data_IF_480126344409
#
_entry.id   IF_480126344409
#
_cell.length_a   1.000
_cell.length_b   1.000
_cell.length_c   1.000
_cell.angle_alpha   90.00
_cell.angle_beta   90.00
_cell.angle_gamma   90.00
#
_symmetry.space_group_name_H-M   'P 1'
#
loop_
_entity.id
_entity.type
_entity.pdbx_description
1 polymer ?
#
# COMPACT_ATOMS: atom_id res chain seq x y z
N UNK A 1 47.70 -18.56 -25.49
CA UNK A 1 48.97 -18.07 -24.39
C UNK A 1 48.24 -19.36 -23.14
N UNK A 2 48.20 -19.90 -22.60
CA UNK A 2 47.93 -20.54 -21.47
C UNK A 2 47.99 -20.11 -19.84
N UNK A 3 47.62 -19.31 -19.54
CA UNK A 3 48.07 -18.41 -18.49
C UNK A 3 48.30 -19.25 -16.80
N UNK A 4 49.55 -19.22 -16.50
CA UNK A 4 50.36 -19.99 -15.64
C UNK A 4 49.68 -20.15 -14.31
N UNK A 5 49.81 -21.63 -13.81
CA UNK A 5 49.34 -21.66 -12.74
C UNK A 5 48.78 -20.77 -11.30
N UNK A 6 49.81 -20.24 -10.90
CA UNK A 6 49.62 -18.83 -10.28
C UNK A 6 48.69 -17.72 -11.14
N UNK A 7 48.14 -17.39 -12.31
CA UNK A 7 47.61 -16.68 -12.37
C UNK A 7 46.43 -17.00 -12.44
N UNK A 8 45.83 -18.46 -13.08
CA UNK A 8 44.66 -19.12 -12.99
C UNK A 8 44.26 -18.79 -11.32
N UNK A 9 45.01 -18.86 -10.09
CA UNK A 9 44.29 -18.77 -8.95
C UNK A 9 44.34 -17.73 -8.27
N UNK A 10 44.80 -17.00 -8.89
CA UNK A 10 44.95 -14.98 -9.11
C UNK A 10 43.57 -15.08 -9.60
N UNK A 11 42.79 -15.67 -10.28
CA UNK A 11 41.14 -14.93 -11.17
C UNK A 11 40.18 -15.72 -10.27
N UNK A 12 40.17 -17.43 -10.09
CA UNK A 12 39.55 -18.22 -9.40
C UNK A 12 39.17 -17.80 -7.98
N UNK A 13 40.37 -17.89 -6.99
CA UNK A 13 40.02 -17.42 -5.87
C UNK A 13 39.05 -15.94 -5.97
N UNK A 14 39.28 -14.93 -6.22
CA UNK A 14 38.11 -13.85 -6.11
C UNK A 14 36.68 -14.38 -6.72
N UNK A 15 36.62 -15.22 -7.79
CA UNK A 15 35.77 -15.54 -7.93
C UNK A 15 34.59 -16.86 -7.36
N UNK A 16 35.37 -17.39 -6.18
CA UNK A 16 34.51 -18.22 -5.71
C UNK A 16 34.86 -17.66 -4.39
N UNK A 17 35.14 -16.70 -3.75
CA UNK A 17 34.74 -16.23 -2.76
C UNK A 17 33.39 -15.22 -2.88
N UNK A 18 33.37 -14.52 -4.20
CA UNK A 18 31.98 -14.13 -4.90
C UNK A 18 30.98 -15.21 -4.95
N UNK A 19 30.89 -15.70 -5.27
CA UNK A 19 29.81 -17.02 -5.66
C UNK A 19 29.87 -17.73 -3.99
N UNK A 20 30.97 -17.89 -3.02
CA UNK A 20 30.40 -18.27 -1.70
C UNK A 20 29.79 -17.17 -0.92
N UNK A 21 30.02 -16.04 -1.02
CA UNK A 21 29.33 -14.96 -0.76
C UNK A 21 27.85 -14.75 -1.16
N UNK A 22 27.85 -14.93 -2.36
CA UNK A 22 26.48 -15.31 -2.66
C UNK A 22 25.74 -16.47 -2.36
N UNK A 23 26.02 -17.45 -2.57
CA UNK A 23 25.39 -18.38 -1.80
C UNK A 23 24.96 -17.90 -0.38
N UNK A 24 26.05 -17.83 0.43
CA UNK A 24 25.51 -17.20 1.65
C UNK A 24 24.45 -16.23 1.99
N UNK A 25 24.46 -15.48 0.85
CA UNK A 25 23.54 -14.09 0.57
C UNK A 25 21.95 -14.76 0.55
N UNK A 26 22.06 -16.05 -0.42
CA UNK A 26 20.66 -16.55 -0.74
C UNK A 26 20.27 -17.69 0.92
N UNK A 27 21.01 -18.18 1.13
CA UNK A 27 21.09 -18.52 2.08
C UNK A 27 20.39 -17.89 3.20
N UNK A 28 21.12 -16.69 3.67
CA UNK A 28 20.14 -16.27 4.67
C UNK A 28 18.93 -15.88 4.06
N UNK A 29 18.78 -15.55 2.83
CA UNK A 29 17.36 -15.49 2.52
C UNK A 29 16.64 -16.45 2.19
N UNK A 30 16.62 -17.27 3.46
CA UNK A 30 15.64 -18.69 3.83
C UNK A 30 15.61 -18.20 5.09
N UNK A 31 16.20 -17.44 5.85
CA UNK A 31 15.40 -17.45 6.89
C UNK A 31 14.21 -16.42 7.28
N UNK A 32 13.77 -16.77 7.27
CA UNK A 32 12.30 -16.06 7.40
C UNK A 32 11.76 -14.49 8.38
N UNK A 33 12.96 -14.29 9.66
CA UNK A 33 12.72 -13.29 9.80
C UNK A 33 13.77 -12.27 9.03
N UNK A 34 14.84 -12.99 8.48
CA UNK A 34 15.52 -11.90 7.66
C UNK A 34 15.00 -11.35 6.28
N UNK A 35 14.08 -12.51 5.80
CA UNK A 35 13.19 -12.58 4.71
C UNK A 35 12.81 -10.79 4.76
N UNK A 36 12.09 -10.80 5.92
CA UNK A 36 10.59 -10.22 6.16
C UNK A 36 11.50 -8.49 5.82
N UNK A 37 12.38 -8.43 6.95
CA UNK A 37 13.29 -7.55 6.98
C UNK A 37 14.14 -6.92 6.12
N UNK A 38 14.26 -7.83 5.04
CA UNK A 38 15.09 -7.63 3.72
C UNK A 38 13.53 -7.55 2.76
N UNK A 39 12.47 -7.66 2.84
CA UNK A 39 11.73 -7.30 1.79
C UNK A 39 10.55 -6.17 1.95
N UNK A 40 10.62 -5.82 3.48
CA UNK A 40 9.45 -4.65 3.62
C UNK A 40 10.78 -3.60 4.25
N UNK A 41 11.70 -3.40 4.37
CA UNK A 41 12.78 -2.63 4.62
C UNK A 41 12.45 -1.67 5.95
N UNK A 42 11.62 -2.21 6.31
CA UNK A 42 10.58 -1.21 7.30
C UNK A 42 11.07 -0.41 8.61
N UNK A 43 12.58 -0.78 9.52
CA UNK A 43 13.06 -0.57 9.62
C UNK A 43 14.08 0.96 9.85
N UNK A 44 14.66 0.79 8.16
CA UNK A 44 14.84 2.08 7.55
C UNK A 44 14.34 3.04 7.00
N UNK A 45 14.10 3.92 7.36
CA UNK A 45 13.31 5.07 7.59
C UNK A 45 13.85 6.62 8.00
N UNK A 46 13.35 7.46 7.28
CA UNK A 46 14.31 8.90 8.02
C UNK A 46 13.29 9.42 8.69
N UNK A 47 12.57 9.03 9.96
CA UNK A 47 11.89 9.80 10.73
C UNK A 47 12.62 10.21 12.12
N UNK A 48 14.12 9.67 12.19
CA UNK A 48 15.04 10.00 13.12
C UNK A 48 15.01 11.51 12.82
N UNK A 49 15.38 11.94 11.64
CA UNK A 49 15.17 13.40 11.14
C UNK A 49 14.55 14.40 10.95
N UNK A 50 13.04 13.49 11.04
CA UNK A 50 12.09 14.54 10.90
C UNK A 50 11.00 14.67 11.30
N UNK A 51 10.11 15.25 12.15
CA UNK A 51 8.56 15.27 12.51
C UNK A 51 7.39 14.38 11.97
N UNK A 52 7.22 13.47 11.69
CA UNK A 52 6.20 12.70 10.80
C UNK A 52 5.13 13.19 11.37
N UNK A 53 4.82 13.76 12.59
CA UNK A 53 3.47 14.29 13.24
C UNK A 53 3.17 15.89 12.79
N UNK A 54 4.23 16.00 12.28
CA UNK A 54 3.98 17.81 11.51
C UNK A 54 4.19 17.89 10.22
N UNK A 55 2.97 17.25 9.31
CA UNK A 55 2.74 17.60 7.87
C UNK A 55 3.31 18.73 6.97
N UNK A 56 3.75 20.10 7.88
CA UNK A 56 3.83 21.19 6.91
C UNK A 56 4.93 21.05 6.76
N UNK A 57 6.28 20.04 6.98
CA UNK A 57 7.72 19.82 6.98
C UNK A 57 7.83 19.03 5.66
N UNK A 58 6.51 18.76 4.76
CA UNK A 58 6.67 17.71 4.14
C UNK A 58 5.70 18.54 2.50
N UNK A 59 5.40 19.59 3.09
CA UNK A 59 5.08 20.47 1.79
C UNK A 59 3.25 20.75 1.96
N UNK A 60 2.44 20.50 2.50
CA UNK A 60 1.41 20.57 3.18
C UNK A 60 0.91 22.15 3.73
N UNK A 61 -0.20 22.57 3.74
CA UNK A 61 -0.71 23.42 4.22
C UNK A 61 -0.80 23.31 5.95
N UNK A 62 -1.04 24.38 6.92
CA UNK A 62 -1.11 23.97 8.20
C UNK A 62 -2.99 23.42 7.95
N UNK A 63 -3.14 22.30 8.76
CA UNK A 63 -4.34 21.72 9.01
C UNK A 63 -5.19 20.98 7.28
N UNK A 64 -3.92 21.24 6.52
CA UNK A 64 -4.54 20.44 5.38
C UNK A 64 -4.11 18.27 5.64
N UNK A 65 -3.47 18.29 6.58
CA UNK A 65 -3.17 16.73 6.61
C UNK A 65 -4.34 16.78 7.79
N UNK A 66 -4.61 16.08 8.76
CA UNK A 66 -4.48 15.69 9.94
C UNK A 66 -4.19 13.97 10.01
N UNK A 67 -3.71 14.45 11.27
CA UNK A 67 -2.44 12.89 12.03
C UNK A 67 -3.75 12.33 12.89
N UNK A 68 -3.71 10.76 12.98
CA UNK A 68 -4.72 10.24 13.57
C UNK A 68 -3.81 8.57 13.80
N UNK A 69 -4.67 7.98 14.44
CA UNK A 69 -4.54 6.20 15.08
C UNK A 69 -5.65 5.38 14.65
N UNK A 70 -5.42 4.10 13.34
CA UNK A 70 -6.48 3.37 13.49
C UNK A 70 -6.16 1.90 14.14
N UNK A 71 -7.03 1.49 15.13
CA UNK A 71 -6.61 -0.02 15.77
C UNK A 71 -7.05 -1.08 14.76
N UNK A 72 -6.38 -1.65 14.80
CA UNK A 72 -6.78 -3.43 14.29
C UNK A 72 -7.07 -4.17 15.19
N UNK A 73 -8.22 -5.25 14.13
CA UNK A 73 -8.59 -6.44 15.01
C UNK A 73 -7.61 -7.19 16.02
N UNK A 74 -6.50 -7.35 15.79
CA UNK A 74 -5.75 -7.82 16.33
C UNK A 74 -4.58 -7.11 17.35
N UNK A 75 -4.81 -5.84 17.26
CA UNK A 75 -4.37 -4.73 18.80
C UNK A 75 -3.22 -3.75 18.13
N UNK A 76 -2.80 -4.40 16.67
CA UNK A 76 -1.93 -3.35 16.17
C UNK A 76 -2.82 -1.89 16.00
N UNK A 77 -1.97 -0.63 16.56
CA UNK A 77 -2.39 0.61 16.16
C UNK A 77 -1.50 0.94 14.77
N UNK A 78 -2.24 1.86 13.99
CA UNK A 78 -1.76 2.02 13.06
C UNK A 78 -1.42 3.81 12.75
N UNK A 79 -0.94 4.15 12.04
CA UNK A 79 -0.77 5.34 12.17
C UNK A 79 -1.30 5.66 10.72
N UNK A 80 -2.13 6.72 10.80
CA UNK A 80 -2.88 7.47 9.59
C UNK A 80 -2.96 8.99 9.50
N UNK A 81 -2.82 9.38 8.25
CA UNK A 81 -2.96 10.58 7.33
C UNK A 81 -4.24 10.58 7.12
N UNK A 82 -5.05 12.09 7.26
CA UNK A 82 -6.15 12.32 6.00
C UNK A 82 -5.75 13.37 5.64
N UNK A 83 -5.74 13.27 4.22
CA UNK A 83 -5.51 14.69 3.53
C UNK A 83 -6.60 15.41 2.94
N UNK A 84 -6.77 16.49 2.97
CA UNK A 84 -7.98 17.29 2.19
C UNK A 84 -7.22 17.73 1.22
N UNK A 85 -8.58 17.82 0.15
CA UNK A 85 -8.36 18.26 -1.11
C UNK A 85 -8.51 19.93 -1.24
N UNK A 86 -7.64 20.30 -2.39
CA UNK A 86 -7.12 21.59 -2.72
C UNK A 86 -8.36 22.50 -2.27
N UNK A 87 -9.77 21.99 -3.42
CA UNK A 87 -10.68 23.10 -3.16
C UNK A 87 -11.81 23.09 -1.96
N UNK A 88 -11.47 21.95 -1.19
CA UNK A 88 -12.25 21.70 0.01
C UNK A 88 -11.15 22.45 1.46
N UNK A 89 -10.02 22.26 0.94
CA UNK A 89 -8.85 23.41 1.93
C UNK A 89 -8.96 24.64 2.10
N UNK A 90 -9.03 25.13 0.23
CA UNK A 90 -9.75 26.77 0.15
C UNK A 90 -10.53 27.27 0.48
N UNK A 91 -11.65 26.85 0.55
CA UNK A 91 -13.02 26.78 1.04
C UNK A 91 -13.23 27.22 2.81
N UNK A 92 -12.58 26.62 3.16
CA UNK A 92 -12.42 26.71 4.83
C UNK A 92 -10.96 26.79 5.47
N UNK A 93 -9.96 27.73 4.88
CA UNK A 93 -8.79 27.79 4.67
C UNK A 93 -8.60 28.32 6.06
N UNK A 94 -9.49 30.00 6.58
CA UNK A 94 -9.65 30.73 7.39
C UNK A 94 -9.54 29.62 8.46
N UNK A 95 -11.11 28.94 8.60
CA UNK A 95 -11.24 28.42 9.93
C UNK A 95 -10.22 26.83 10.51
N UNK A 96 -9.73 26.92 9.35
CA UNK A 96 -8.49 25.12 9.24
C UNK A 96 -7.26 25.96 9.53
N UNK A 97 -6.72 26.96 9.87
CA UNK A 97 -5.83 27.51 9.91
C UNK A 97 -5.47 28.16 11.32
N UNK A 98 -6.85 28.90 11.57
CA UNK A 98 -7.17 29.36 13.24
C UNK A 98 -7.25 27.82 14.25
N UNK A 99 -7.61 26.54 13.65
CA UNK A 99 -8.06 25.69 14.12
C UNK A 99 -6.65 24.89 15.10
N UNK A 100 -6.87 24.43 16.58
CA UNK A 100 -5.74 23.45 16.94
C UNK A 100 -5.50 22.39 16.16
N UNK A 101 -4.10 22.17 16.94
CA UNK A 101 -3.66 21.20 15.25
C UNK A 101 -4.23 19.84 15.43
N UNK A 102 -4.86 19.49 16.58
CA UNK A 102 -5.31 17.85 16.67
C UNK A 102 -7.11 17.90 16.40
N UNK A 103 -7.40 19.24 15.64
CA UNK A 103 -8.40 19.60 15.05
C UNK A 103 -9.32 18.24 14.25
N UNK A 104 -10.79 17.96 14.42
CA UNK A 104 -11.31 16.84 14.06
C UNK A 104 -11.85 17.61 12.96
N UNK A 105 -11.63 19.32 12.19
CA UNK A 105 -12.54 20.04 11.44
C UNK A 105 -12.54 19.23 10.10
N UNK A 106 -11.00 18.43 9.39
CA UNK A 106 -10.65 17.71 8.24
C UNK A 106 -11.75 16.97 8.34
N UNK A 107 -12.07 15.95 9.27
CA UNK A 107 -12.67 14.55 9.22
C UNK A 107 -14.41 14.86 9.11
N UNK A 108 -14.64 16.29 9.70
CA UNK A 108 -15.66 16.70 9.83
C UNK A 108 -16.66 16.82 8.32
N UNK A 109 -15.63 18.06 7.57
CA UNK A 109 -15.74 18.12 6.26
C UNK A 109 -15.94 17.11 5.24
N UNK A 110 -15.09 16.52 5.44
CA UNK A 110 -15.37 15.00 4.44
C UNK A 110 -16.86 14.60 4.97
N UNK A 111 -17.21 14.35 6.51
CA UNK A 111 -18.07 13.27 6.52
C UNK A 111 -19.65 13.74 6.54
N UNK A 112 -19.22 15.35 6.51
CA UNK A 112 -20.58 16.47 6.36
C UNK A 112 -20.90 16.39 4.58
N UNK A 113 -20.36 16.26 4.03
CA UNK A 113 -20.59 16.00 2.51
C UNK A 113 -21.15 14.65 2.11
N UNK A 114 -22.39 14.65 1.33
CA UNK A 114 -22.69 13.22 0.72
C UNK A 114 -22.09 12.77 -0.86
N UNK A 115 -21.42 14.15 -0.80
CA UNK A 115 -20.72 13.83 -2.34
C UNK A 115 -19.48 13.69 -2.35
N UNK A 116 -18.39 13.75 -1.26
CA UNK A 116 -17.04 13.87 -1.20
C UNK A 116 -17.02 12.68 -1.65
N UNK A 117 -15.48 12.24 -1.93
CA UNK A 117 -14.94 11.06 -3.00
C UNK A 117 -13.80 10.74 -1.54
N UNK A 118 -13.31 9.58 -1.08
CA UNK A 118 -12.24 9.04 -0.65
C UNK A 118 -11.63 8.26 -1.55
N UNK A 119 -10.27 8.51 -1.42
CA UNK A 119 -8.58 7.78 -2.17
C UNK A 119 -8.02 7.16 -0.78
N UNK A 120 -8.07 5.89 -0.69
CA UNK A 120 -8.04 4.98 -0.14
C UNK A 120 -6.13 4.56 -1.09
N UNK A 121 -4.97 5.17 -0.10
CA UNK A 121 -3.34 5.00 -0.79
C UNK A 121 -2.99 4.33 -0.03
N UNK A 122 -2.14 3.15 -0.57
CA UNK A 122 -1.23 1.77 0.06
C UNK A 122 -0.19 1.97 -0.52
N UNK A 123 1.14 2.55 0.49
CA UNK A 123 2.52 2.80 -0.03
C UNK A 123 3.13 1.02 -0.09
N UNK A 124 4.35 1.56 -0.70
CA UNK A 124 5.31 0.56 -0.75
C UNK A 124 6.02 -0.37 -0.18
N UNK A 125 7.38 -0.57 -0.06
CA UNK A 125 8.18 -1.01 0.69
C UNK A 125 9.37 0.23 1.44
N UNK A 126 9.83 -0.23 2.47
CA UNK A 126 10.99 0.92 3.47
C UNK A 126 9.97 2.23 3.91
N UNK A 127 10.58 2.64 4.47
CA UNK A 127 10.48 4.63 4.64
C UNK A 127 9.44 4.40 6.16
N UNK A 128 8.56 5.32 5.91
CA UNK A 128 7.10 6.21 6.65
C UNK A 128 6.16 6.94 5.59
N UNK A 129 5.00 7.13 6.11
CA UNK A 129 3.91 7.20 5.61
C UNK A 129 3.98 8.80 4.50
N UNK A 130 5.31 9.70 5.16
CA UNK A 130 5.33 10.78 4.71
C UNK A 130 7.24 11.19 3.95
N UNK A 131 7.37 9.65 3.68
CA UNK A 131 9.10 9.21 3.39
C UNK A 131 9.02 9.66 1.63
N UNK A 132 10.25 10.25 1.10
CA UNK A 132 10.28 10.11 -0.66
C UNK A 132 9.17 10.94 -1.12
N UNK A 133 9.06 10.38 -2.06
CA UNK A 133 7.91 10.92 -3.04
C UNK A 133 6.40 10.84 -3.02
N UNK A 134 6.23 10.03 -1.87
CA UNK A 134 4.80 9.94 -1.21
C UNK A 134 3.68 11.15 -0.72
N UNK A 135 4.58 12.31 -0.34
CA UNK A 135 3.96 13.57 -0.21
C UNK A 135 3.64 14.16 -1.36
N UNK A 136 4.88 13.90 -2.23
CA UNK A 136 4.28 14.62 -3.57
C UNK A 136 2.95 13.86 -4.24
N UNK A 137 3.30 12.58 -4.32
CA UNK A 137 1.75 11.80 -4.63
C UNK A 137 0.37 12.13 -4.11
N UNK A 138 0.54 12.46 -2.84
CA UNK A 138 -0.71 12.55 -1.99
C UNK A 138 -0.80 13.91 -2.65
N UNK A 139 -0.47 15.33 -2.78
CA UNK A 139 -0.41 16.56 -3.32
C UNK A 139 -0.97 16.72 -4.90
N UNK A 140 -0.37 15.94 -5.36
CA UNK A 140 -1.02 15.37 -7.00
C UNK A 140 -2.63 15.01 -6.59
N UNK A 141 -3.00 14.14 -5.52
CA UNK A 141 -4.23 13.40 -5.64
C UNK A 141 -4.77 14.43 -5.38
N UNK A 142 -4.63 15.86 -4.28
CA UNK A 142 -5.36 16.88 -3.88
C UNK A 142 -6.45 17.53 -5.02
N UNK A 143 -5.12 17.79 -6.02
CA UNK A 143 -5.89 18.37 -7.10
C UNK A 143 -7.23 17.63 -7.71
N UNK A 144 -7.51 16.24 -7.16
CA UNK A 144 -8.88 15.65 -7.49
C UNK A 144 -10.08 16.45 -7.20
N UNK A 145 -10.88 17.00 -7.70
CA UNK A 145 -12.24 17.45 -7.10
C UNK A 145 -12.95 16.76 -5.73
N UNK A 146 -12.91 17.16 -4.65
CA UNK A 146 -13.24 16.59 -3.35
C UNK A 146 -13.14 14.97 -3.51
N UNK A 147 -12.12 15.09 -3.31
CA UNK A 147 -11.44 13.32 -3.23
C UNK A 147 -10.47 13.51 -2.14
N UNK A 148 -11.13 12.99 -0.89
CA UNK A 148 -10.43 13.74 0.29
C UNK A 148 -9.37 12.10 -0.01
N UNK A 149 -7.82 12.30 0.72
CA UNK A 149 -6.73 11.13 0.27
C UNK A 149 -6.69 10.72 1.98
N UNK A 150 -6.88 9.61 2.11
CA UNK A 150 -6.66 8.45 3.29
C UNK A 150 -5.50 7.68 3.18
N UNK A 151 -4.77 7.65 4.03
CA UNK A 151 -3.49 6.14 3.70
C UNK A 151 -3.13 6.08 5.33
N UNK A 152 -2.06 5.11 5.30
CA UNK A 152 -1.58 4.48 6.89
C UNK A 152 -0.21 4.21 6.71
N UNK A 153 0.36 4.09 7.63
CA UNK A 153 1.76 3.32 7.90
C UNK A 153 1.45 2.08 8.18
N UNK A 154 1.75 0.83 7.46
CA UNK A 154 1.62 -0.51 7.61
C UNK A 154 2.25 -0.73 9.10
N UNK A 155 1.64 -1.97 9.65
CA UNK A 155 2.11 -2.70 10.88
C UNK A 155 3.65 -2.47 10.67
N UNK A 156 4.42 -2.04 11.76
CA UNK A 156 6.00 -1.82 11.99
C UNK A 156 6.59 -0.90 11.23
N UNK A 157 5.57 -0.22 10.16
CA UNK A 157 6.56 1.00 9.64
C UNK A 157 6.16 2.01 10.41
N UNK A 158 7.06 3.57 10.08
CA UNK A 158 7.22 4.82 10.40
C UNK A 158 6.53 4.70 12.43
N UNK A 159 5.19 5.30 12.71
CA UNK A 159 4.61 5.24 13.84
C UNK A 159 3.78 4.29 14.33
N UNK A 160 3.35 2.92 12.91
CA UNK A 160 2.51 2.08 13.58
C UNK A 160 3.19 1.06 14.10
N UNK A 161 2.62 0.24 15.29
CA UNK A 161 3.23 -0.62 16.04
C UNK A 161 2.89 -2.17 14.78
N UNK A 162 3.70 -3.00 16.15
CA UNK A 162 4.23 -4.67 15.46
C UNK A 162 5.22 -4.93 14.45
N UNK A 163 4.70 -5.73 13.93
CA UNK A 163 5.93 -6.45 12.57
C UNK A 163 5.47 -6.99 11.26
N UNK A 164 5.83 -6.30 10.06
CA UNK A 164 4.98 -6.75 9.15
C UNK A 164 4.89 -8.05 8.62
N UNK A 165 4.25 -8.58 7.91
CA UNK A 165 3.76 -9.97 7.41
C UNK A 165 2.72 -9.79 6.25
N UNK A 166 2.47 -10.63 5.39
CA UNK A 166 1.61 -10.21 4.70
C UNK A 166 -0.12 -10.42 4.53
N UNK A 167 -0.24 -11.42 5.52
CA UNK A 167 -1.49 -11.53 6.57
C UNK A 167 -1.61 -9.95 7.17
N UNK A 168 -0.77 -9.60 7.85
CA UNK A 168 -0.64 -8.28 8.82
C UNK A 168 -1.06 -7.38 8.14
N UNK A 169 -0.19 -7.12 6.65
CA UNK A 169 -0.23 -5.59 5.83
C UNK A 169 -1.82 -5.59 4.81
N UNK A 170 -2.64 -7.07 4.85
CA UNK A 170 -3.72 -7.24 4.31
C UNK A 170 -4.93 -6.85 5.48
N UNK A 171 -4.49 -7.57 6.30
CA UNK A 171 -5.51 -7.05 7.73
C UNK A 171 -5.09 -5.43 7.97
N UNK A 172 -4.27 -4.94 8.07
CA UNK A 172 -4.09 -3.21 8.23
C UNK A 172 -4.78 -2.76 7.38
N UNK A 173 -5.10 -2.96 5.74
CA UNK A 173 -5.74 -2.69 5.05
C UNK A 173 -7.18 -2.59 4.93
N UNK A 174 -7.42 -3.77 5.30
CA UNK A 174 -8.86 -3.77 5.35
C UNK A 174 -9.57 -3.12 6.69
N UNK A 175 -8.93 -2.96 8.06
CA UNK A 175 -8.68 -2.60 8.89
C UNK A 175 -9.19 -0.49 8.25
N UNK A 176 -8.26 -0.03 7.43
CA UNK A 176 -8.68 0.90 6.92
C UNK A 176 -9.77 1.54 6.17
N UNK A 177 -10.01 0.11 5.28
CA UNK A 177 -11.17 0.42 4.34
C UNK A 177 -12.94 0.15 5.40
N UNK A 178 -12.59 -0.74 6.36
CA UNK A 178 -13.58 -0.41 7.32
C UNK A 178 -13.75 0.78 8.23
N UNK A 179 -12.42 1.22 8.76
CA UNK A 179 -12.82 2.62 9.30
C UNK A 179 -13.53 3.91 8.53
N UNK A 180 -13.08 3.46 6.90
CA UNK A 180 -13.34 4.85 6.24
C UNK A 180 -15.70 4.19 5.99
N UNK A 181 -15.18 3.03 5.68
CA UNK A 181 -17.03 2.51 5.30
C UNK A 181 -17.80 2.89 6.41
N UNK A 182 -17.58 1.87 7.66
CA UNK A 182 -18.11 1.71 8.73
C UNK A 182 -18.13 2.72 10.02
N UNK A 183 -17.26 3.70 9.73
CA UNK A 183 -16.80 4.53 10.98
C UNK A 183 -17.33 6.05 10.06
N UNK A 184 -16.51 6.13 9.05
CA UNK A 184 -16.75 7.44 8.10
C UNK A 184 -17.86 7.47 7.49
N UNK A 185 -18.80 6.35 7.54
CA UNK A 185 -19.97 6.00 7.06
C UNK A 185 -20.00 6.32 5.36
N UNK A 186 -18.51 6.47 4.59
CA UNK A 186 -18.34 6.23 3.78
C UNK A 186 -18.55 4.89 2.38
N UNK A 187 -19.51 4.70 1.67
CA UNK A 187 -20.22 3.86 1.05
C UNK A 187 -18.85 3.71 -0.30
N UNK A 188 -18.66 2.02 -0.65
CA UNK A 188 -18.19 1.74 -1.29
C UNK A 188 -17.83 1.79 -2.65
N UNK A 189 -18.80 2.91 -3.31
CA UNK A 189 -19.27 3.32 -4.81
C UNK A 189 -18.23 4.67 -4.70
N UNK A 190 -18.04 5.56 -3.74
CA UNK A 190 -16.84 6.82 -3.41
C UNK A 190 -15.77 6.28 -3.34
N UNK A 191 -15.38 5.06 -2.98
CA UNK A 191 -13.90 4.61 -2.71
C UNK A 191 -13.38 4.10 -3.62
N UNK A 192 -11.92 4.65 -4.19
CA UNK A 192 -11.29 4.22 -5.30
C UNK A 192 -9.79 4.00 -4.02
N UNK A 193 -9.32 2.86 -4.39
CA UNK A 193 -8.13 2.42 -3.64
C UNK A 193 -6.70 2.43 -4.93
N UNK A 194 -5.37 2.81 -4.34
CA UNK A 194 -4.38 3.32 -5.08
C UNK A 194 -3.28 2.60 -4.21
N UNK A 195 -2.60 1.23 -4.96
CA UNK A 195 -1.18 0.58 -4.49
C UNK A 195 -0.11 0.94 -5.32
N UNK A 196 1.04 1.55 -4.56
CA UNK A 196 2.20 1.46 -5.39
C UNK A 196 3.32 0.21 -4.68
N UNK A 197 3.93 -0.39 -5.93
CA UNK A 197 5.22 -1.54 -5.49
C UNK A 197 4.18 -2.37 -4.89
N UNK A 198 4.86 -2.62 -3.09
CA UNK A 198 4.49 -3.75 -2.51
C UNK A 198 3.11 -3.34 -2.19
N UNK A 199 2.24 -1.75 -2.35
CA UNK A 199 1.16 -1.95 -2.21
C UNK A 199 0.15 -1.75 -3.00
N UNK A 200 0.90 -2.53 -4.20
CA UNK A 200 0.02 -3.07 -5.09
C UNK A 200 -1.11 -4.21 -4.90
N UNK A 201 0.12 -5.22 -4.36
CA UNK A 201 -0.25 -6.51 -3.63
C UNK A 201 -0.96 -6.88 -2.53
N UNK A 202 -0.95 -5.47 -1.41
CA UNK A 202 -2.05 -4.97 -0.70
C UNK A 202 -3.41 -4.67 -0.88
N UNK A 203 -3.17 -3.68 -2.10
CA UNK A 203 -4.44 -3.42 -2.60
C UNK A 203 -5.57 -4.57 -3.17
N UNK A 204 -4.78 -5.49 -3.95
CA UNK A 204 -4.80 -6.75 -4.94
C UNK A 204 -5.67 -7.71 -3.56
N UNK A 205 -5.60 -7.85 -2.88
CA UNK A 205 -5.85 -8.78 -1.62
C UNK A 205 -7.08 -7.61 -0.72
N UNK A 206 -7.14 -6.62 -0.25
CA UNK A 206 -7.66 -5.84 -0.20
C UNK A 206 -8.94 -5.88 -0.97
N UNK A 207 -8.86 -5.42 -2.12
CA UNK A 207 -10.29 -5.48 -3.19
C UNK A 207 -11.03 -7.30 -3.32
N UNK A 208 -10.17 -8.06 -3.26
CA UNK A 208 -10.49 -9.70 -3.36
C UNK A 208 -11.13 -9.47 -2.20
N UNK A 209 -10.62 -9.82 -0.39
CA UNK A 209 -11.17 -9.95 0.82
C UNK A 209 -12.79 -9.35 0.65
N UNK A 210 -13.09 -8.27 -0.13
CA UNK A 210 -14.25 -7.34 0.37
C UNK A 210 -15.31 -7.97 -0.85
N UNK A 211 -14.27 -8.44 -2.42
CA UNK A 211 -15.52 -9.11 -3.21
C UNK A 211 -15.44 -10.65 -2.79
N UNK A 212 -14.79 -11.37 -2.33
CA UNK A 212 -15.21 -12.82 -1.87
C UNK A 212 -13.70 -12.76 -0.85
N UNK A 213 -14.43 -13.03 0.58
CA UNK A 213 -13.21 -12.99 2.14
C UNK A 213 -12.97 -14.47 2.14
N UNK A 214 -14.05 -15.40 1.94
CA UNK A 214 -13.68 -17.08 1.88
C UNK A 214 -12.64 -17.44 0.47
N UNK A 215 -12.37 -16.40 -0.16
CA UNK A 215 -10.99 -16.72 -1.46
C UNK A 215 -10.37 -17.49 -0.77
N UNK A 216 -9.61 -18.74 -1.34
CA UNK A 216 -8.08 -19.41 -0.96
C UNK A 216 -6.68 -18.77 -0.59
N UNK A 217 -6.70 -17.71 -1.85
CA UNK A 217 -5.86 -16.51 -2.16
C UNK A 217 -5.50 -15.45 -1.28
N UNK A 218 -6.33 -15.66 -0.09
CA UNK A 218 -6.26 -15.04 0.94
C UNK A 218 -5.73 -15.76 2.10
N UNK A 219 -4.37 -14.96 2.38
CA UNK A 219 -4.06 -16.05 3.79
C UNK A 219 -5.18 -16.17 5.02
N UNK A 220 -5.17 -17.43 5.68
CA UNK A 220 -6.17 -18.37 6.55
C UNK A 220 -5.91 -17.44 7.68
N UNK A 221 -4.85 -16.29 7.93
CA UNK A 221 -4.38 -15.94 9.46
C UNK A 221 -4.78 -14.47 9.18
N UNK A 222 -5.44 -13.71 8.20
CA UNK A 222 -6.06 -12.34 8.31
C UNK A 222 -7.30 -12.89 9.23
N UNK A 223 -6.37 -11.71 10.12
CA UNK A 223 -7.74 -11.12 11.40
C UNK A 223 -9.25 -10.46 11.05
N UNK A 224 -9.86 -10.88 11.25
CA UNK A 224 -11.38 -10.08 11.00
C UNK A 224 -12.42 -10.10 11.99
N UNK A 225 -12.26 -10.70 13.16
CA UNK A 225 -12.95 -10.03 14.54
C UNK A 225 -12.83 -9.10 14.88
N UNK A 226 -13.35 -7.75 14.86
CA UNK A 226 -13.21 -6.50 15.61
C UNK A 226 -12.68 -6.98 17.19
N UNK A 227 -12.02 -6.48 17.47
CA UNK A 227 -11.67 -6.13 18.86
C UNK A 227 -12.36 -5.20 19.42
N UNK A 228 -13.04 -5.05 20.88
CA UNK A 228 -13.58 -4.15 20.91
C UNK A 228 -12.43 -2.97 22.05
N UNK A 229 -12.21 -2.10 20.74
CA UNK A 229 -11.01 -0.96 20.74
C UNK A 229 -11.75 -0.15 19.51
N UNK A 230 -11.99 1.14 20.33
CA UNK A 230 -12.60 2.39 20.00
C UNK A 230 -11.60 3.08 19.45
N UNK A 231 -11.66 3.50 18.18
CA UNK A 231 -10.38 4.33 17.76
C UNK A 231 -9.97 5.72 18.89
N UNK A 232 -8.75 4.99 19.21
CA UNK A 232 -8.41 6.44 19.94
C UNK A 232 -8.22 7.64 18.94
N UNK A 233 -8.82 8.76 18.48
CA UNK A 233 -8.89 9.97 17.86
C UNK A 233 -7.70 10.89 18.41
N UNK A 234 -6.33 10.36 19.12
CA UNK A 234 -5.69 11.14 20.04
C UNK A 234 -4.71 11.28 18.50
N UNK A 235 -4.02 12.71 18.90
CA UNK A 235 -3.27 13.53 17.99
C UNK A 235 -2.00 12.60 18.26
N UNK A 236 -1.34 12.11 17.21
CA UNK A 236 -0.01 11.72 17.24
C UNK A 236 1.07 12.67 17.75
N UNK A 237 0.97 12.87 18.69
CA UNK A 237 2.53 13.80 19.75
C UNK A 237 3.94 12.73 19.69
N UNK A 238 4.56 13.73 19.68
CA UNK A 238 6.15 12.56 19.43
C UNK A 238 6.57 13.39 20.99
N UNK A 239 6.54 12.11 22.08
CA UNK A 239 7.07 12.50 23.27
C UNK A 239 8.63 13.26 23.21
N UNK A 240 9.23 12.70 22.21
CA UNK A 240 10.48 12.95 22.08
C UNK A 240 10.97 14.66 21.42
N UNK A 241 10.15 15.17 20.98
CA UNK A 241 10.60 16.28 20.22
C UNK A 241 9.56 17.65 20.25
N UNK A 242 8.96 17.25 21.11
CA UNK A 242 7.81 18.29 21.59
C UNK A 242 8.61 19.82 21.88
N UNK A 243 9.62 20.47 21.26
CA UNK A 243 10.11 21.32 21.41
C UNK A 243 9.02 22.18 20.04
N UNK A 244 8.24 23.07 20.80
CA UNK A 244 7.62 23.84 19.62
C UNK A 244 8.30 25.37 19.84
N UNK A 245 8.55 26.20 18.92
CA UNK A 245 9.02 27.35 18.68
C UNK A 245 7.82 28.33 19.74
N UNK A 246 8.20 28.40 21.08
CA UNK A 246 7.89 29.64 21.48
C UNK A 246 7.80 29.27 23.09
N UNK A 247 8.68 29.60 23.78
CA UNK A 247 9.05 29.86 25.37
C UNK A 247 10.34 29.94 25.65
N UNK A 248 11.05 30.87 25.49
CA UNK A 248 12.03 31.34 26.43
C UNK A 248 11.33 32.18 27.73
N UNK A 249 10.91 31.26 28.50
CA UNK A 249 10.54 32.03 29.93
C UNK A 249 10.38 30.71 30.65
N UNK A 250 10.93 30.19 31.98
CA UNK A 250 10.36 29.82 33.24
C UNK A 250 10.43 28.52 32.93
N UNK A 251 11.42 27.17 33.85
CA UNK A 251 10.82 26.22 33.96
C UNK A 251 10.87 25.89 35.60
N UNK A 252 9.50 24.81 35.66
CA UNK A 252 9.14 24.90 37.17
C UNK A 252 10.26 23.58 37.40
N UNK A 253 10.54 22.81 39.06
CA UNK A 253 10.98 21.68 39.06
C UNK A 253 10.36 20.73 39.18
N UNK A 254 11.21 19.52 39.02
CA UNK A 254 10.76 18.30 38.94
C UNK A 254 10.37 17.59 40.12
N UNK A 255 8.90 17.31 40.54
CA UNK A 255 8.54 16.31 41.45
C UNK A 255 8.53 14.95 41.35
N UNK A 256 9.39 14.10 42.26
CA UNK A 256 9.85 12.53 42.05
C UNK A 256 9.12 11.96 43.12
N UNK A 257 7.95 11.57 42.92
CA UNK A 257 7.13 10.66 43.67
C UNK A 257 6.49 9.80 42.87
N UNK A 258 6.50 8.34 42.60
CA UNK A 258 5.86 7.55 42.38
C UNK A 258 6.21 6.27 41.23
N UNK A 259 6.57 5.18 41.94
CA UNK A 259 7.05 3.90 41.06
C UNK A 259 5.99 3.29 40.72
N UNK A 260 5.77 3.23 39.35
CA UNK A 260 5.32 2.11 39.01
C UNK A 260 5.64 0.85 39.06
N UNK A 261 4.28 -0.18 39.44
CA UNK A 261 4.21 -1.55 39.67
C UNK A 261 4.21 -2.08 38.16
N UNK A 262 5.40 -2.74 37.56
CA UNK A 262 5.08 -3.67 36.36
C UNK A 262 4.40 -5.19 36.04
N UNK A 263 3.14 -4.99 37.04
CA UNK A 263 2.74 -6.52 36.97
C UNK A 263 1.27 -6.79 37.89
N UNK A 264 0.79 -5.76 37.26
CA UNK A 264 -0.86 -5.82 38.05
C UNK A 264 -2.01 -5.55 36.49
N UNK A 265 -1.73 -6.48 35.32
CA UNK A 265 -2.57 -6.62 34.37
C UNK A 265 -3.74 -7.80 35.40
N UNK A 266 -4.96 -7.54 35.98
CA UNK A 266 -6.05 -8.44 35.84
C UNK A 266 -7.36 -8.18 34.90
N UNK A 267 -7.26 -9.78 33.96
CA UNK A 267 -7.66 -9.76 33.03
C UNK A 267 -9.14 -9.62 33.36
N UNK A 268 -10.06 -8.53 32.55
CA UNK A 268 -11.42 -8.27 32.67
C UNK A 268 -12.16 -9.85 31.93
N UNK A 269 -13.40 -10.01 32.53
CA UNK A 269 -13.80 -11.26 32.60
C UNK A 269 -14.65 -11.22 31.12
N UNK A 270 -14.78 -12.27 30.27
CA UNK A 270 -15.53 -12.56 29.01
C UNK A 270 -17.01 -12.84 29.81
N UNK A 271 -17.57 -12.03 28.53
CA UNK A 271 -19.46 -12.96 28.05
C UNK A 271 -19.04 -13.45 26.31
N UNK A 272 -19.56 -14.87 26.41
CA UNK A 272 -19.95 -15.15 25.57
C UNK A 272 -19.87 -15.31 23.84
N UNK A 273 -19.14 -16.19 23.35
CA UNK A 273 -19.80 -16.75 21.75
C UNK A 273 -19.87 -15.77 21.08
N UNK A 274 -19.73 -15.09 20.42
CA UNK A 274 -20.17 -14.71 18.57
C UNK A 274 -19.86 -15.43 17.59
N UNK A 275 -20.11 -15.98 16.36
CA UNK A 275 -20.18 -16.59 15.56
C UNK A 275 -19.24 -16.35 14.19
N UNK A 276 -18.98 -17.35 13.96
CA UNK A 276 -17.56 -16.74 12.81
C UNK A 276 -17.88 -15.64 11.50
N UNK A 277 -16.79 -15.46 10.94
CA UNK A 277 -17.22 -13.53 9.71
C UNK A 277 -17.79 -14.76 8.93
N UNK A 278 -18.93 -14.46 8.89
CA UNK A 278 -19.73 -14.69 7.41
C UNK A 278 -21.41 -13.98 7.19
N UNK A 279 -21.25 -13.05 6.97
CA UNK A 279 -22.79 -12.48 6.41
C UNK A 279 -22.35 -11.08 5.57
N UNK A 280 -21.22 -10.85 5.52
CA UNK A 280 -21.29 -9.66 4.22
C UNK A 280 -21.43 -9.38 2.92
N UNK A 281 -22.22 -8.98 2.34
CA UNK A 281 -22.80 -8.71 0.66
C UNK A 281 -20.92 -8.68 0.23
N UNK A 282 -21.12 -9.11 -0.82
CA UNK A 282 -19.95 -9.00 -2.13
C UNK A 282 -19.59 -7.46 -2.29
N UNK A 283 -18.70 -6.93 -1.97
CA UNK A 283 -18.45 -5.11 -2.22
C UNK A 283 -17.80 -5.29 -3.50
N UNK A 284 -17.86 -4.06 -4.30
CA UNK A 284 -17.38 -3.75 -5.34
C UNK A 284 -16.84 -2.23 -5.33
N UNK A 285 -15.77 -1.54 -5.18
CA UNK A 285 -15.11 -0.05 -4.71
C UNK A 285 -15.41 0.50 -6.20
N UNK A 286 -15.40 1.66 -6.38
CA UNK A 286 -15.60 2.45 -7.18
C UNK A 286 -14.16 2.07 -8.32
N UNK A 287 -13.12 2.34 -7.98
CA UNK A 287 -11.81 1.47 -8.30
C UNK A 287 -11.13 1.06 -7.95
N UNK A 288 -9.86 0.68 -8.74
CA UNK A 288 -8.42 0.86 -8.14
C UNK A 288 -7.03 0.55 -9.14
N UNK A 289 -6.10 1.24 -8.61
CA UNK A 289 -5.27 1.88 -9.29
C UNK A 289 -4.44 1.39 -9.12
N UNK A 290 -2.94 0.37 -9.72
CA UNK A 290 -1.67 -0.42 -9.00
C UNK A 290 -0.63 0.80 -10.07
N UNK A 291 0.12 0.94 -9.69
CA UNK A 291 1.29 1.48 -9.98
C UNK A 291 2.41 0.58 -9.62
N UNK A 292 3.05 0.21 -11.03
CA UNK A 292 4.47 -0.60 -11.07
C UNK A 292 4.00 -1.99 -10.13
N UNK A 293 3.09 -2.82 -10.45
CA UNK A 293 2.58 -4.01 -9.45
C UNK A 293 3.61 -5.05 -10.32
N UNK A 294 3.60 -5.83 -9.51
CA UNK A 294 4.37 -6.83 -9.87
C UNK A 294 3.34 -8.55 -9.83
N UNK A 295 3.84 -9.27 -9.92
CA UNK A 295 3.38 -10.54 -10.07
C UNK A 295 3.29 -11.47 -8.71
N UNK A 296 4.05 -11.63 -8.20
CA UNK A 296 4.26 -12.04 -6.74
C UNK A 296 6.02 -12.03 -6.70
N UNK A 297 6.25 -12.13 -5.12
CA UNK A 297 7.50 -11.83 -4.68
C UNK A 297 8.79 -12.79 -5.48
N UNK A 298 8.64 -14.35 -5.34
CA UNK A 298 9.71 -14.71 -5.56
C UNK A 298 10.11 -14.62 -7.48
N UNK A 299 8.46 -14.61 -8.08
CA UNK A 299 9.02 -14.06 -9.96
C UNK A 299 9.86 -12.95 -9.53
N UNK A 300 9.47 -11.54 -9.20
CA UNK A 300 9.73 -10.20 -9.28
C UNK A 300 11.54 -10.26 -8.63
N UNK A 301 11.88 -10.98 -7.18
CA UNK A 301 13.31 -11.07 -6.92
C UNK A 301 14.11 -11.38 -8.41
N UNK A 302 13.43 -12.83 -8.85
CA UNK A 302 14.47 -13.13 -10.21
C UNK A 302 14.91 -11.61 -11.43
N UNK A 303 14.42 -10.77 -11.04
CA UNK A 303 14.12 -9.55 -12.18
C UNK A 303 14.45 -7.83 -11.20
N UNK A 304 14.35 -8.37 -10.04
CA UNK A 304 14.39 -7.27 -9.34
C UNK A 304 16.01 -6.52 -9.28
N UNK A 305 15.81 -5.40 -9.08
CA UNK A 305 17.45 -4.74 -9.13
C UNK A 305 17.22 -3.73 -7.36
N UNK A 306 17.54 -4.10 -6.95
CA UNK A 306 17.71 -2.94 -5.71
C UNK A 306 18.35 -1.65 -5.96
N UNK A 307 17.72 -0.41 -6.20
CA UNK A 307 17.88 0.51 -5.95
C UNK A 307 18.09 0.73 -7.93
N UNK A 308 17.83 -0.19 -8.54
CA UNK A 308 18.03 -0.11 -10.26
C UNK A 308 19.15 -0.89 -10.31
N UNK A 309 20.34 -0.67 -9.64
CA UNK A 309 21.56 -0.96 -9.68
C UNK A 309 21.88 -2.52 -9.66
N UNK A 310 21.34 -2.93 -8.63
CA UNK A 310 22.22 -4.67 -8.30
C UNK A 310 20.77 -5.53 -7.76
N UNK A 311 21.21 -6.42 -9.06
CA UNK A 311 19.73 -7.39 -9.61
C UNK A 311 20.04 -8.60 -7.91
N UNK A 312 19.04 -8.97 -7.21
CA UNK A 312 18.60 -9.44 -6.24
C UNK A 312 19.21 -11.01 -6.48
N UNK A 313 18.28 -11.44 -7.29
CA UNK A 313 18.15 -12.74 -7.31
C UNK A 313 18.56 -13.18 -9.24
N UNK A 314 18.68 -12.02 -9.84
CA UNK A 314 18.92 -12.07 -11.51
C UNK A 314 20.19 -13.26 -11.69
N UNK A 315 21.10 -13.66 -11.11
CA UNK A 315 22.12 -14.76 -11.04
C UNK A 315 21.29 -16.34 -11.57
N UNK A 316 19.96 -16.12 -11.01
CA UNK A 316 19.73 -17.49 -10.76
C UNK A 316 18.38 -17.61 -11.87
N UNK A 317 18.25 -16.71 -12.44
CA UNK A 317 17.58 -16.73 -13.59
C UNK A 317 17.41 -17.92 -14.71
N UNK A 318 18.84 -18.18 -15.17
CA UNK A 318 18.90 -19.31 -15.85
C UNK A 318 19.25 -20.88 -15.53
N UNK A 319 19.14 -20.69 -14.14
CA UNK A 319 18.55 -21.91 -13.41
C UNK A 319 17.29 -22.82 -13.21
N UNK A 320 16.72 -22.70 -14.42
CA UNK A 320 14.89 -22.80 -14.05
C UNK A 320 14.49 -23.90 -12.82
N UNK A 321 15.47 -25.05 -12.34
CA UNK A 321 15.53 -25.71 -11.70
C UNK A 321 15.55 -25.20 -10.30
N UNK A 322 16.12 -24.73 -9.59
CA UNK A 322 16.03 -23.60 -8.53
C UNK A 322 15.10 -22.83 -8.12
N UNK A 323 13.76 -22.53 -9.15
CA UNK A 323 12.79 -21.76 -8.95
C UNK A 323 11.93 -22.24 -7.93
N UNK A 324 11.61 -23.86 -7.76
CA UNK A 324 10.47 -24.07 -7.09
C UNK A 324 11.46 -24.28 -5.53
N UNK A 325 12.88 -23.61 -5.57
CA UNK A 325 13.34 -23.50 -3.99
C UNK A 325 12.62 -22.26 -3.49
N UNK A 326 13.10 -21.96 -4.40
CA UNK A 326 12.52 -20.23 -3.99
C UNK A 326 11.32 -19.70 -3.88
N UNK A 327 10.59 -20.32 -4.56
CA UNK A 327 9.04 -20.77 -4.62
C UNK A 327 7.99 -20.88 -3.09
N UNK A 328 9.28 -22.47 -2.40
CA UNK A 328 9.31 -22.84 -1.35
C UNK A 328 9.52 -21.81 -0.16
N UNK A 329 10.62 -21.60 -0.35
CA UNK A 329 11.84 -20.46 0.78
C UNK A 329 11.20 -19.19 0.78
N UNK A 330 10.23 -18.67 0.05
CA UNK A 330 9.64 -17.11 0.34
C UNK A 330 8.67 -17.39 0.77
N UNK A 331 8.52 -16.87 2.24
CA UNK A 331 7.03 -17.15 2.77
C UNK A 331 6.16 -15.94 2.81
N UNK A 332 6.81 -14.69 2.71
CA UNK A 332 5.81 -13.73 2.23
C UNK A 332 5.38 -13.47 0.75
N UNK A 333 4.95 -14.21 0.13
CA UNK A 333 4.91 -14.51 -1.46
C UNK A 333 4.28 -13.82 -1.93
N UNK A 334 3.21 -12.89 -1.64
CA UNK A 334 2.04 -11.57 -2.18
C UNK A 334 1.40 -12.12 -3.93
N UNK A 335 0.46 -12.87 -3.82
CA UNK A 335 0.20 -13.91 -5.00
C UNK A 335 -0.75 -12.81 -5.81
N UNK A 336 -0.07 -11.84 -6.14
CA UNK A 336 -0.94 -10.44 -6.70
C UNK A 336 -1.90 -10.64 -8.37
N UNK A 337 -0.99 -11.98 -8.95
CA UNK A 337 -2.07 -12.22 -10.12
C UNK A 337 -2.86 -12.99 -9.86
N UNK A 338 -2.66 -14.27 -8.71
CA UNK A 338 -3.90 -15.29 -8.51
C UNK A 338 -5.27 -14.06 -8.04
N UNK A 339 -4.65 -13.36 -6.87
CA UNK A 339 -5.68 -12.56 -6.47
C UNK A 339 -6.34 -11.85 -7.56
N UNK A 340 -5.79 -11.19 -8.40
CA UNK A 340 -6.44 -10.37 -9.20
C UNK A 340 -7.40 -11.33 -9.96
N UNK A 341 -7.13 -12.59 -10.58
CA UNK A 341 -7.97 -13.67 -11.08
C UNK A 341 -9.15 -14.00 -10.61
N UNK A 342 -8.72 -14.32 -9.18
CA UNK A 342 -9.80 -14.47 -8.42
C UNK A 342 -10.86 -13.61 -7.85
N UNK A 343 -10.65 -11.74 -8.04
CA UNK A 343 -11.25 -10.80 -7.98
C UNK A 343 -12.00 -10.41 -8.86
N UNK A 344 -11.70 -10.78 -10.58
CA UNK A 344 -12.30 -10.44 -11.19
C UNK A 344 -13.09 -11.77 -12.09
N UNK A 345 -13.04 -13.25 -11.14
CA UNK A 345 -14.40 -14.14 -11.02
C UNK A 345 -15.29 -14.07 -9.75
N UNK A 346 -14.97 -13.11 -8.95
CA UNK A 346 -15.56 -12.61 -7.74
C UNK A 346 -16.61 -11.46 -8.67
N UNK A 347 -15.64 -10.16 -8.93
CA UNK A 347 -16.79 -9.38 -9.41
C UNK A 347 -17.55 -9.81 -10.73
N UNK A 348 -17.37 -11.11 -11.59
CA UNK A 348 -17.88 -11.25 -12.44
C UNK A 348 -20.07 -11.77 -12.32
N UNK A 349 -19.83 -12.73 -10.45
CA UNK A 349 -20.55 -13.12 -9.85
C UNK A 349 -21.49 -11.96 -9.28
N UNK A 350 -21.13 -11.04 -9.02
CA UNK A 350 -21.64 -10.09 -7.83
C UNK A 350 -22.41 -9.44 -9.69
N UNK A 351 -21.82 -8.88 -10.39
CA UNK A 351 -22.89 -8.40 -11.17
C UNK A 351 -23.76 -9.05 -12.04
N UNK A 352 -23.65 -10.78 -12.16
CA UNK A 352 -24.33 -11.82 -12.61
C UNK A 352 -25.74 -11.56 -11.48
N UNK A 353 -25.31 -11.64 -10.47
CA UNK A 353 -26.41 -11.51 -9.20
C UNK A 353 -26.85 -10.16 -9.41
N UNK A 354 -27.06 -8.98 -9.90
CA UNK A 354 -27.42 -7.80 -9.36
C UNK A 354 -28.80 -7.58 -10.74
N UNK A 355 -29.94 -7.62 -10.61
CA UNK A 355 -30.41 -7.43 -11.28
C UNK A 355 -31.12 -6.22 -12.26
N UNK A 356 -29.81 -5.37 -11.74
CA UNK A 356 -30.24 -3.66 -12.26
C UNK A 356 -29.31 -3.10 -13.51
N UNK A 357 -30.72 -2.60 -14.23
CA UNK A 357 -29.87 -1.91 -16.06
C UNK A 357 -29.07 -1.16 -15.83
N UNK A 358 -28.10 -0.77 -16.22
CA UNK A 358 -27.27 -0.11 -17.29
C UNK A 358 -27.42 1.28 -16.95
N UNK A 359 -26.73 2.12 -15.82
CA UNK A 359 -26.17 2.94 -15.50
C UNK A 359 -25.00 2.78 -16.20
N UNK A 360 -24.21 3.54 -16.77
CA UNK A 360 -22.21 3.57 -16.97
C UNK A 360 -21.61 3.43 -15.68
N UNK A 361 -22.06 3.80 -14.81
CA UNK A 361 -21.25 4.13 -13.45
C UNK A 361 -21.48 2.73 -12.60
N UNK A 362 -22.81 1.88 -13.31
CA UNK A 362 -22.61 0.62 -12.65
C UNK A 362 -21.45 -0.05 -13.54
N UNK A 363 -21.45 -0.30 -14.53
CA UNK A 363 -20.81 -0.67 -15.36
C UNK A 363 -18.94 -0.86 -14.96
N UNK A 364 -18.65 0.29 -15.00
CA UNK A 364 -17.28 0.49 -14.27
C UNK A 364 -16.98 0.56 -12.88
N UNK A 365 -17.50 -0.13 -11.67
CA UNK A 365 -17.70 -0.08 -11.00
C UNK A 365 -16.42 -1.38 -10.55
N UNK A 366 -15.49 -1.12 -9.43
CA UNK A 366 -14.42 -2.36 -9.16
C UNK A 366 -13.54 -2.51 -10.72
N UNK A 367 -13.44 -1.71 -11.34
CA UNK A 367 -12.56 -1.80 -12.59
C UNK A 367 -10.97 -1.58 -11.62
N UNK A 368 -10.20 -2.55 -12.41
CA UNK A 368 -8.77 -2.04 -12.34
C UNK A 368 -7.84 -1.60 -13.49
N UNK A 369 -7.10 -0.44 -12.78
CA UNK A 369 -6.09 -0.01 -13.76
C UNK A 369 -5.09 0.11 -13.43
N UNK A 370 -4.02 -1.03 -14.15
CA UNK A 370 -2.18 -0.67 -14.01
C UNK A 370 -1.61 0.28 -14.71
N UNK A 371 -0.84 0.94 -13.84
CA UNK A 371 -0.05 2.15 -14.63
C UNK A 371 1.32 1.37 -14.25
N UNK A 372 2.55 2.25 -15.37
CA UNK A 372 3.64 1.51 -15.21
C UNK A 372 4.92 2.05 -16.20
N UNK A 373 5.62 2.53 -15.77
CA UNK A 373 6.70 2.77 -16.81
C UNK A 373 7.79 1.97 -17.33
N UNK A 374 7.89 2.44 -18.36
CA UNK A 374 9.02 1.57 -19.26
C UNK A 374 10.16 1.31 -18.96
N UNK A 375 10.58 3.03 -18.32
CA UNK A 375 11.94 3.11 -17.82
C UNK A 375 12.31 3.00 -16.05
N UNK A 376 11.00 1.71 -15.54
CA UNK A 376 11.40 1.53 -14.14
C UNK A 376 12.39 0.63 -14.34
N UNK A 377 13.22 1.06 -13.15
CA UNK A 377 14.60 0.66 -12.67
C UNK A 377 14.56 -0.96 -11.71
N UNK A 378 13.26 -0.36 -11.01
CA UNK A 378 13.52 -1.28 -9.72
C UNK A 378 12.13 -2.47 -10.64
N UNK A 379 11.52 -2.28 -10.69
CA UNK A 379 10.32 -3.42 -11.60
C UNK A 379 10.21 -3.42 -12.75
N UNK A 380 10.56 -4.63 -13.18
CA UNK A 380 10.53 -4.46 -14.92
C UNK A 380 9.17 -4.37 -15.26
N UNK A 381 8.17 -3.56 -16.30
CA UNK A 381 6.71 -3.27 -16.90
C UNK A 381 6.73 -4.49 -17.52
N UNK A 382 7.39 -5.39 -17.88
CA UNK A 382 7.28 -6.67 -18.12
C UNK A 382 6.24 -7.57 -17.02
N UNK A 383 7.06 -7.05 -15.87
CA UNK A 383 5.47 -8.02 -14.81
C UNK A 383 4.18 -7.57 -14.90
N UNK A 384 3.51 -5.78 -15.10
CA UNK A 384 2.59 -5.59 -15.92
C UNK A 384 2.19 -6.35 -17.24
N UNK A 385 2.50 -6.21 -18.04
CA UNK A 385 2.62 -7.37 -19.07
C UNK A 385 2.11 -8.83 -18.72
N UNK A 386 2.64 -9.61 -17.82
CA UNK A 386 2.45 -11.04 -17.04
C UNK A 386 0.90 -11.06 -16.17
N UNK A 387 0.49 -9.60 -15.39
CA UNK A 387 -0.26 -9.42 -15.17
C UNK A 387 -2.00 -9.29 -16.13
N UNK A 388 -1.38 -8.49 -17.05
CA UNK A 388 -2.19 -8.27 -18.76
C UNK A 388 -2.71 -10.30 -19.02
N UNK A 389 -1.24 -10.55 -19.65
CA UNK A 389 -1.61 -12.01 -20.22
C UNK A 389 -2.33 -12.92 -19.22
N UNK A 390 -1.97 -12.70 -17.84
CA UNK A 390 -2.61 -14.11 -17.10
C UNK A 390 -3.97 -13.47 -16.45
N UNK A 391 -4.39 -12.35 -16.69
CA UNK A 391 -5.75 -11.87 -15.90
C UNK A 391 -6.71 -12.39 -17.15
N UNK A 392 -6.37 -11.43 -18.55
CA UNK A 392 -7.20 -11.69 -19.65
C UNK A 392 -7.13 -12.93 -20.49
N UNK A 393 -5.68 -14.35 -20.53
CA UNK A 393 -5.69 -14.67 -21.32
C UNK A 393 -4.90 -14.23 -22.75
N UNK A 394 -4.80 -12.85 -22.53
CA UNK A 394 -4.55 -12.25 -24.35
C UNK A 394 -3.42 -12.07 -24.14
N UNK A 395 -2.42 -12.77 -25.20
CA UNK A 395 -1.55 -12.23 -25.42
C UNK A 395 -1.28 -10.27 -25.76
N UNK A 396 0.05 -9.83 -24.60
CA UNK A 396 0.13 -8.66 -24.79
C UNK A 396 0.90 -8.24 -26.53
N UNK A 397 0.90 -7.16 -27.39
CA UNK A 397 0.81 -7.17 -28.60
C UNK A 397 2.40 -7.06 -28.49
N UNK A 398 3.13 -7.21 -29.46
CA UNK A 398 4.67 -7.43 -29.85
C UNK A 398 5.25 -5.66 -29.72
N UNK A 399 4.17 -4.94 -30.10
CA UNK A 399 4.94 -3.26 -30.29
C UNK A 399 5.18 -2.74 -28.85
N UNK A 400 4.62 -3.47 -27.80
CA UNK A 400 5.53 -3.13 -26.57
C UNK A 400 6.33 -3.33 -26.31
N UNK A 401 7.46 -4.02 -27.45
CA UNK A 401 8.80 -4.08 -27.25
C UNK A 401 9.55 -2.61 -27.29
N UNK A 402 8.57 -2.28 -28.58
CA UNK A 402 9.46 -0.70 -28.97
C UNK A 402 8.91 0.39 -27.90
N UNK A 403 8.37 -0.14 -26.81
CA UNK A 403 8.57 0.90 -25.18
C UNK A 403 8.08 2.61 -25.47
N UNK A 404 6.77 2.60 -26.53
CA UNK A 404 6.14 3.81 -26.89
C UNK A 404 5.02 3.69 -25.97
N UNK A 405 4.19 4.54 -25.18
CA UNK A 405 3.79 5.19 -24.68
C UNK A 405 1.78 3.93 -25.05
N UNK A 406 1.66 3.30 -24.28
CA UNK A 406 0.51 2.16 -24.88
C UNK A 406 -0.23 1.77 -23.47
N UNK A 407 -1.93 1.56 -23.89
CA UNK A 407 -2.81 1.56 -23.28
C UNK A 407 -3.66 0.06 -23.93
N UNK A 408 -3.50 -1.58 -22.90
CA UNK A 408 -4.35 -1.97 -23.62
C UNK A 408 -5.86 -2.24 -22.46
N UNK A 409 -6.64 -2.37 -23.12
CA UNK A 409 -7.77 -2.31 -22.71
C UNK A 409 -8.65 -3.97 -22.76
N UNK A 410 -9.24 -4.59 -21.66
CA UNK A 410 -10.43 -5.68 -21.92
C UNK A 410 -11.15 -5.50 -20.70
N UNK A 411 -12.46 -6.87 -20.50
CA UNK A 411 -13.21 -6.79 -19.47
C UNK A 411 -13.29 -8.00 -19.36
N UNK A 412 -12.22 -8.79 -18.65
CA UNK A 412 -12.72 -10.29 -17.96
C UNK A 412 -13.36 -10.12 -17.57
N UNK A 413 -14.93 -10.84 -17.25
CA UNK A 413 -16.09 -10.93 -16.33
C UNK A 413 -16.71 -10.18 -16.66
N UNK A 414 -16.87 -9.00 -17.30
CA UNK A 414 -17.59 -7.62 -17.67
C UNK A 414 -17.00 -6.43 -16.98
N UNK A 415 -15.63 -6.53 -16.07
CA UNK A 415 -15.13 -5.70 -15.26
C UNK A 415 -14.18 -5.19 -16.09
N UNK A 416 -13.84 -3.62 -16.57
CA UNK A 416 -13.01 -3.25 -16.98
C UNK A 416 -11.08 -3.45 -16.35
N UNK A 417 -10.43 -3.68 -17.21
CA UNK A 417 -9.03 -4.00 -16.66
C UNK A 417 -8.33 -3.18 -17.74
N UNK A 418 -7.40 -2.09 -17.17
CA UNK A 418 -6.84 -1.42 -18.21
C UNK A 418 -5.48 -1.75 -17.54
N UNK A 419 -4.19 -1.54 -19.12
CA UNK A 419 -2.75 -1.71 -18.16
C UNK A 419 -2.53 -0.52 -19.39
N UNK A 420 -2.30 0.47 -18.62
CA UNK A 420 -1.58 1.86 -18.88
C UNK A 420 0.18 2.08 -19.15
N UNK A 421 0.97 1.52 -19.95
CA UNK A 421 2.05 2.07 -19.77
C UNK A 421 3.07 2.98 -20.27
N UNK A 422 3.51 3.69 -19.48
CA UNK A 422 3.99 4.93 -19.65
C UNK A 422 6.03 5.08 -19.84
N UNK A 423 6.26 5.85 -21.04
CA UNK A 423 7.83 6.08 -21.54
C UNK A 423 8.55 6.32 -20.30
N UNK A 424 8.34 6.86 -19.30
CA UNK A 424 9.11 7.63 -18.43
C UNK A 424 8.42 7.66 -16.72
N UNK A 425 9.15 7.83 -15.89
CA UNK A 425 8.68 8.31 -14.40
C UNK A 425 9.13 7.13 -13.88
N UNK A 426 10.06 6.34 -13.94
CA UNK A 426 11.15 4.76 -13.07
C UNK A 426 10.06 4.54 -12.43
N UNK A 427 10.38 4.18 -11.13
CA UNK A 427 9.07 3.61 -9.91
C UNK A 427 8.62 4.29 -9.51
N UNK A 428 9.37 5.55 -8.97
CA UNK A 428 8.38 6.47 -7.81
C UNK A 428 7.84 7.72 -8.60
N UNK A 429 8.58 8.19 -9.31
CA UNK A 429 7.88 9.47 -10.06
C UNK A 429 6.74 9.36 -11.02
N UNK A 430 6.76 8.39 -11.24
CA UNK A 430 5.31 7.64 -12.39
C UNK A 430 3.93 7.79 -11.14
N UNK A 431 4.38 7.78 -9.86
CA UNK A 431 3.32 8.26 -9.10
C UNK A 431 2.75 8.99 -9.16
N UNK A 432 3.47 10.42 -9.28
CA UNK A 432 2.62 11.51 -9.58
C UNK A 432 2.52 12.34 -11.20
N UNK A 433 1.67 11.24 -12.19
CA UNK A 433 1.95 11.60 -13.40
C UNK A 433 0.33 11.56 -13.44
N UNK A 434 0.12 12.49 -14.65
CA UNK A 434 -1.27 13.18 -14.44
C UNK A 434 -1.94 11.46 -15.02
N UNK A 435 -1.16 10.52 -15.73
CA UNK A 435 -2.11 9.18 -16.27
C UNK A 435 -2.88 8.68 -14.36
N UNK A 436 -1.92 8.86 -13.39
CA UNK A 436 -2.82 8.69 -11.93
C UNK A 436 -3.30 9.12 -11.89
N UNK A 437 -3.50 10.13 -12.09
CA UNK A 437 -4.87 11.14 -11.36
C UNK A 437 -6.09 10.75 -12.70
N UNK A 438 -5.67 10.74 -13.57
CA UNK A 438 -6.99 10.31 -14.66
C UNK A 438 -7.26 9.05 -15.16
N UNK A 439 -6.43 8.18 -14.11
CA UNK A 439 -7.67 6.92 -13.75
C UNK A 439 -8.07 7.03 -12.58
N UNK A 440 -8.12 7.63 -11.69
CA UNK A 440 -8.41 7.60 -10.18
C UNK A 440 -9.93 8.76 -10.63
N UNK A 441 -9.50 9.62 -11.28
CA UNK A 441 -10.29 10.69 -11.93
C UNK A 441 -11.47 9.66 -12.10
N UNK A 442 -11.58 8.94 -13.28
CA UNK A 442 -12.18 8.38 -14.21
C UNK A 442 -13.28 6.92 -13.06
N UNK A 443 -12.15 6.84 -12.04
CA UNK A 443 -13.47 6.01 -10.92
C UNK A 443 -13.95 6.50 -10.15
N UNK A 444 -13.88 7.46 -9.51
CA UNK A 444 -14.77 8.38 -8.79
C UNK A 444 -15.10 9.56 -8.91
N UNK A 445 -15.42 10.35 -10.32
CA UNK A 445 -15.99 11.50 -11.27
C UNK A 445 -16.52 10.63 -12.06
N UNK A 446 -16.65 9.38 -12.61
CA UNK A 446 -16.90 8.87 -14.18
C UNK A 446 -16.07 10.13 -15.35
N UNK A 447 -16.26 9.25 -16.11
CA UNK A 447 -15.87 10.38 -17.52
C UNK A 447 -17.12 10.21 -18.43
N UNK A 448 -17.99 11.07 -17.97
CA UNK A 448 -18.41 11.63 -19.38
C UNK A 448 -17.83 12.11 -20.54
N UNK A 449 -17.69 10.93 -21.48
CA UNK A 449 -17.54 11.10 -23.29
C UNK A 449 -17.49 12.67 -23.40
#
# INVERSE_FOLDING_TARGET
MALSTGARWAVAIPALLILLYYIIFVGLLLIPWLQRHALYVHKIHSAFWHNISDPTTFGFARNQVRTFTIPTPDGITLSAWHVLPLDVYAEHRSELTEAPLDSTLATKLLTSDPTAKVLISFHGNAGHIAQGWRTDTYRSCCALPNTHTITIDYRGFGHSTGNPTEAGLITDGIALVNYVMHTLHIPPSRISIVGQSLGTAVASAVILYFADPSNTHLPSTISTSPGTSTPLLTPQTDPSKSKSYNSLSDAPPLDSTNPIDPLSYQAAKAPSSSPPPSSQAPILFAGTTLIAPFINIPRLLLTYKAGGVLPLLGPLRPFPFLHPILDWGIKDQWPTLLRLQAYFAAAEKVRSSSEVPGSDDARDAGAVHIIHAFNDADISWRQSRGLWEGVTGQAATPELEERKATTLEARPGGTRFTVELVENGGHNRVCTYSEVHLAVRRQVVGMSP
#
